data_IF_224679734154
#
_entry.id   IF_224679734154
#
_cell.length_a   1.000
_cell.length_b   1.000
_cell.length_c   1.000
_cell.angle_alpha   90.00
_cell.angle_beta   90.00
_cell.angle_gamma   90.00
#
_symmetry.space_group_name_H-M   'P 1'
#
loop_
_entity.id
_entity.type
_entity.pdbx_description
1 polymer ?
#
# COMPACT_ATOMS: atom_id res chain seq x y z
N UNK A 1 4.22 13.67 -24.86
CA UNK A 1 3.96 13.73 -23.49
C UNK A 1 3.30 12.10 -23.32
N UNK A 2 2.84 11.35 -24.04
CA UNK A 2 2.68 9.75 -23.94
C UNK A 2 4.11 8.92 -23.51
N UNK A 3 5.43 9.07 -24.53
CA UNK A 3 6.31 8.74 -23.98
C UNK A 3 7.28 8.69 -22.12
N UNK A 4 7.26 10.05 -22.07
CA UNK A 4 7.48 10.63 -20.17
C UNK A 4 5.92 9.31 -19.61
N UNK A 5 4.77 9.84 -19.99
CA UNK A 5 4.08 9.01 -18.66
C UNK A 5 4.29 7.07 -18.59
N UNK A 6 4.70 7.05 -19.96
CA UNK A 6 4.56 5.40 -20.07
C UNK A 6 6.00 4.83 -19.88
N UNK A 7 7.18 5.60 -19.60
CA UNK A 7 8.48 5.31 -18.73
C UNK A 7 8.26 5.49 -17.07
N UNK A 8 7.17 6.44 -16.95
CA UNK A 8 6.84 6.84 -15.34
C UNK A 8 6.39 5.64 -14.59
N UNK A 9 5.23 5.15 -15.40
CA UNK A 9 4.44 4.15 -14.94
C UNK A 9 4.78 2.95 -15.05
N UNK A 10 6.26 2.06 -16.17
CA UNK A 10 7.34 1.62 -16.30
C UNK A 10 8.10 1.52 -14.91
N UNK A 11 8.81 2.98 -14.56
CA UNK A 11 9.64 2.80 -13.49
C UNK A 11 9.30 2.35 -11.74
N UNK A 12 7.64 2.76 -11.96
CA UNK A 12 6.32 2.42 -10.95
C UNK A 12 6.29 1.21 -10.60
N UNK A 13 6.17 0.62 -11.54
CA UNK A 13 5.81 -0.66 -11.98
C UNK A 13 6.70 -1.85 -11.10
N UNK A 14 8.34 -1.30 -11.89
CA UNK A 14 9.60 -2.07 -11.57
C UNK A 14 10.18 -1.30 -10.10
N UNK A 15 9.87 -0.54 -9.56
CA UNK A 15 9.58 -0.24 -7.95
C UNK A 15 8.96 -1.10 -7.18
N UNK A 16 7.43 -1.40 -7.84
CA UNK A 16 6.87 -2.18 -6.97
C UNK A 16 8.06 -3.71 -6.74
N UNK A 17 7.77 -4.36 -7.87
CA UNK A 17 8.37 -5.92 -8.57
C UNK A 17 9.60 -6.13 -7.96
N UNK A 18 10.68 -5.12 -8.30
CA UNK A 18 12.17 -5.13 -8.34
C UNK A 18 12.64 -4.41 -7.27
N UNK A 19 12.17 -3.31 -6.45
CA UNK A 19 12.89 -2.96 -5.55
C UNK A 19 13.80 -1.76 -6.11
N UNK A 20 13.97 -1.34 -7.67
CA UNK A 20 14.35 -0.17 -8.00
C UNK A 20 14.57 1.09 -7.76
N UNK A 21 15.46 1.98 -7.60
CA UNK A 21 15.71 3.65 -7.78
C UNK A 21 15.44 4.06 -6.70
N UNK A 22 16.21 4.19 -5.86
CA UNK A 22 16.40 5.61 -4.87
C UNK A 22 18.28 5.70 -4.63
N UNK A 23 18.49 6.81 -4.95
CA UNK A 23 20.26 6.69 -4.10
C UNK A 23 19.63 7.42 -3.41
N UNK A 24 20.02 6.23 -2.30
CA UNK A 24 20.61 6.10 -1.18
C UNK A 24 21.30 6.83 -0.06
N UNK A 25 22.30 7.53 -0.83
CA UNK A 25 23.24 8.34 -0.30
C UNK A 25 22.89 9.68 0.47
N UNK A 26 21.67 10.36 -0.25
CA UNK A 26 21.26 11.21 0.46
C UNK A 26 20.98 11.21 2.21
N UNK A 27 20.58 10.01 2.57
CA UNK A 27 20.06 9.63 4.04
C UNK A 27 21.25 9.28 4.90
N UNK A 28 22.98 9.73 4.35
CA UNK A 28 23.90 9.72 4.92
C UNK A 28 24.10 10.76 6.22
N UNK A 29 24.57 10.07 7.66
CA UNK A 29 24.52 11.15 8.40
C UNK A 29 26.44 10.95 8.84
N UNK A 30 26.89 11.70 8.94
CA UNK A 30 28.68 11.48 9.56
C UNK A 30 28.11 12.15 11.01
N UNK A 31 28.99 10.87 11.84
CA UNK A 31 28.29 11.22 13.59
C UNK A 31 29.75 12.27 13.90
N UNK A 32 29.74 13.50 14.06
CA UNK A 32 31.02 14.49 14.31
C UNK A 32 32.22 14.10 14.97
N UNK A 33 33.20 14.79 13.97
CA UNK A 33 34.60 13.57 14.50
C UNK A 33 34.54 12.48 14.59
N UNK A 34 33.58 11.38 13.84
CA UNK A 34 34.02 10.35 13.36
C UNK A 34 34.02 9.83 12.27
N UNK A 35 34.66 8.47 11.64
CA UNK A 35 34.44 8.57 9.62
C UNK A 35 33.01 7.60 9.76
N UNK A 36 32.31 7.31 11.18
CA UNK A 36 31.22 6.33 11.46
C UNK A 36 29.96 7.29 10.38
N UNK A 37 29.66 6.63 9.48
CA UNK A 37 28.85 7.18 8.79
C UNK A 37 27.47 5.66 8.98
N UNK A 38 26.24 6.88 9.25
CA UNK A 38 24.93 6.20 9.69
C UNK A 38 23.78 6.34 9.53
N UNK A 39 22.91 5.65 9.56
CA UNK A 39 21.25 6.16 8.71
C UNK A 39 20.85 6.90 9.20
N UNK A 40 20.11 7.79 8.80
CA UNK A 40 19.62 9.11 9.06
C UNK A 40 18.00 8.66 9.27
N UNK A 41 17.21 8.03 10.30
CA UNK A 41 16.35 7.47 10.65
C UNK A 41 15.08 8.41 10.53
N UNK A 42 15.60 9.31 11.14
CA UNK A 42 14.53 10.47 11.38
C UNK A 42 14.72 11.88 10.70
N UNK A 43 14.86 11.42 9.75
CA UNK A 43 15.04 12.40 8.19
C UNK A 43 13.67 12.84 8.10
N UNK A 44 13.33 14.17 7.81
CA UNK A 44 12.17 14.83 6.78
C UNK A 44 11.21 13.75 5.61
N UNK A 45 12.21 12.85 4.88
CA UNK A 45 11.88 12.34 3.89
C UNK A 45 11.15 10.71 4.40
N UNK A 46 11.09 10.79 5.39
CA UNK A 46 10.41 9.63 5.77
C UNK A 46 9.18 9.91 7.10
N UNK A 47 8.75 11.04 6.31
CA UNK A 47 7.77 11.78 7.67
C UNK A 47 6.76 12.06 6.21
N UNK A 48 5.13 11.44 6.72
CA UNK A 48 4.18 11.51 5.49
C UNK A 48 3.16 12.63 5.96
N UNK A 49 3.40 13.48 4.53
CA UNK A 49 2.59 14.83 4.24
C UNK A 49 3.41 15.62 4.85
N UNK A 50 4.54 16.26 5.13
CA UNK A 50 5.40 16.73 6.13
C UNK A 50 4.24 17.38 7.21
N UNK A 51 4.57 16.39 7.70
CA UNK A 51 4.08 15.88 9.06
C UNK A 51 4.70 15.36 10.27
N UNK A 52 5.11 15.44 11.34
CA UNK A 52 5.99 14.75 12.27
C UNK A 52 5.58 13.23 11.90
N UNK A 53 4.62 12.48 11.44
CA UNK A 53 4.13 11.34 11.20
C UNK A 53 5.39 10.44 10.61
N UNK A 54 6.21 9.55 11.45
CA UNK A 54 7.03 8.14 10.83
C UNK A 54 6.22 7.57 9.73
N UNK A 55 6.93 7.26 8.36
CA UNK A 55 6.13 6.62 7.57
C UNK A 55 5.91 4.84 8.03
N UNK A 56 6.77 4.43 8.61
CA UNK A 56 6.48 3.15 9.73
C UNK A 56 5.00 3.00 10.39
N UNK A 57 4.88 4.42 10.94
CA UNK A 57 3.58 4.19 12.21
C UNK A 57 2.44 4.74 11.10
N UNK A 58 2.47 5.34 10.13
CA UNK A 58 1.46 5.67 9.04
C UNK A 58 0.98 3.98 8.21
N UNK A 59 1.88 3.45 7.75
CA UNK A 59 2.05 1.97 7.46
C UNK A 59 1.10 1.14 8.35
N UNK A 60 1.51 1.13 9.67
CA UNK A 60 1.08 0.34 10.48
C UNK A 60 -0.61 0.30 10.88
N UNK A 61 -0.59 1.97 10.67
CA UNK A 61 -1.95 2.33 10.75
C UNK A 61 -2.88 2.19 9.76
N UNK A 62 -2.24 2.33 8.36
CA UNK A 62 -3.04 1.90 7.16
C UNK A 62 -3.26 0.25 7.16
N UNK A 63 -2.27 -0.37 7.46
CA UNK A 63 -2.45 -1.71 7.41
C UNK A 63 -3.16 -2.39 8.48
N UNK A 64 -3.31 -1.78 10.03
CA UNK A 64 -4.51 -2.38 10.32
C UNK A 64 -6.35 -1.80 10.11
N UNK A 65 -6.23 -0.32 9.72
CA UNK A 65 -7.57 -0.48 9.10
C UNK A 65 -7.59 -1.42 7.94
N UNK A 66 -6.82 -1.49 7.13
CA UNK A 66 -7.07 -2.52 5.84
C UNK A 66 -7.61 -4.02 6.22
N UNK A 67 -6.76 -4.24 7.45
CA UNK A 67 -7.02 -5.69 7.76
C UNK A 67 -8.86 -5.83 8.36
N UNK A 68 -8.80 -4.90 9.30
CA UNK A 68 -10.33 -4.48 10.24
C UNK A 68 -11.36 -4.59 8.74
N UNK A 69 -11.20 -3.93 7.60
CA UNK A 69 -12.64 -3.97 6.94
C UNK A 69 -12.11 -5.05 6.06
N UNK A 70 -11.08 -5.57 5.83
CA UNK A 70 -10.74 -7.24 4.86
C UNK A 70 -11.66 -8.28 6.05
N UNK A 71 -11.10 -8.18 7.43
CA UNK A 71 -12.26 -8.62 8.21
C UNK A 71 -13.75 -9.19 8.70
N UNK A 72 -13.75 -7.45 8.46
CA UNK A 72 -15.21 -7.20 8.12
C UNK A 72 -16.12 -7.33 7.28
N UNK A 73 -15.29 -7.32 6.08
CA UNK A 73 -16.22 -8.41 4.95
C UNK A 73 -15.80 -9.38 5.18
N UNK A 74 -14.64 -10.29 5.26
CA UNK A 74 -15.00 -11.84 5.45
C UNK A 74 -16.02 -12.03 6.58
N UNK A 75 -16.49 -11.73 7.42
CA UNK A 75 -17.91 -11.78 8.57
C UNK A 75 -18.91 -11.33 7.95
N UNK A 76 -19.14 -10.43 7.42
CA UNK A 76 -20.82 -9.82 6.55
C UNK A 76 -20.81 -10.71 5.78
N UNK A 77 -19.92 -11.02 4.82
CA UNK A 77 -19.96 -12.01 3.59
C UNK A 77 -20.38 -13.32 4.07
N UNK A 78 -19.23 -14.31 5.11
CA UNK A 78 -19.58 -15.30 5.34
C UNK A 78 -21.01 -15.38 5.95
N UNK A 79 -21.09 -14.70 6.97
CA UNK A 79 -22.58 -15.00 8.00
C UNK A 79 -23.86 -14.21 7.66
N UNK A 80 -23.73 -12.76 7.13
CA UNK A 80 -24.47 -12.09 6.89
C UNK A 80 -25.19 -11.52 5.04
N UNK A 81 -24.92 -13.02 4.68
CA UNK A 81 -25.24 -12.75 3.34
C UNK A 81 -26.25 -13.66 2.83
N UNK A 82 -27.53 -13.07 2.65
CA UNK A 82 -28.93 -13.54 2.10
C UNK A 82 -28.82 -14.44 0.69
N UNK A 83 -28.16 -15.50 1.03
CA UNK A 83 -27.96 -16.14 -0.69
C UNK A 83 -29.60 -16.69 -0.93
N UNK A 84 -29.67 -16.59 -2.31
CA UNK A 84 -31.00 -16.95 -2.62
C UNK A 84 -32.31 -16.27 -2.69
N UNK A 85 -32.37 -15.01 -1.81
CA UNK A 85 -33.58 -14.21 -1.87
C UNK A 85 -33.78 -13.22 -2.85
N UNK A 86 -33.65 -14.12 -4.53
CA UNK A 86 -34.05 -13.48 -5.37
C UNK A 86 -33.13 -12.85 -6.17
N UNK A 87 -32.10 -13.11 -5.71
CA UNK A 87 -30.74 -12.08 -6.26
C UNK A 87 -29.93 -12.36 -7.66
N UNK A 88 -29.44 -11.71 -8.24
CA UNK A 88 -28.93 -12.23 -9.91
C UNK A 88 -27.81 -13.28 -9.35
N UNK A 89 -28.16 -14.74 -9.47
CA UNK A 89 -27.01 -15.78 -9.44
C UNK A 89 -25.25 -15.68 -9.81
N UNK A 90 -25.32 -14.01 -10.89
CA UNK A 90 -24.09 -14.05 -11.36
C UNK A 90 -23.35 -13.03 -10.00
N UNK A 91 -23.98 -12.37 -9.36
CA UNK A 91 -23.45 -11.44 -8.85
C UNK A 91 -23.17 -12.11 -7.44
N UNK A 92 -23.93 -13.20 -7.12
CA UNK A 92 -23.60 -14.18 -5.90
C UNK A 92 -21.96 -14.64 -6.16
N UNK A 93 -21.59 -15.33 -7.18
CA UNK A 93 -20.69 -16.36 -7.69
C UNK A 93 -19.35 -15.66 -7.56
N UNK A 94 -19.54 -13.91 -8.17
CA UNK A 94 -18.82 -12.96 -8.31
C UNK A 94 -18.06 -13.00 -6.47
N UNK A 95 -18.97 -12.30 -5.92
CA UNK A 95 -18.82 -12.43 -4.55
C UNK A 95 -18.45 -13.16 -3.62
N UNK A 96 -19.06 -14.59 -4.10
CA UNK A 96 -18.10 -15.73 -3.66
C UNK A 96 -16.81 -16.04 -3.63
N UNK A 97 -16.22 -15.59 -4.89
CA UNK A 97 -15.09 -15.62 -5.43
C UNK A 97 -14.03 -14.49 -4.59
N UNK A 98 -14.55 -12.96 -4.66
CA UNK A 98 -14.36 -12.42 -4.00
C UNK A 98 -14.02 -12.58 -2.45
N UNK A 99 -14.71 -13.24 -1.95
CA UNK A 99 -14.14 -13.51 -0.42
C UNK A 99 -13.50 -14.84 -0.28
N UNK A 100 -13.58 -15.65 -0.96
CA UNK A 100 -12.40 -16.78 -1.38
C UNK A 100 -11.40 -16.09 -1.00
N UNK A 101 -11.35 -15.30 -2.39
CA UNK A 101 -9.88 -14.27 -2.38
C UNK A 101 -9.19 -13.43 -1.00
N UNK A 102 -10.36 -12.76 -0.84
CA UNK A 102 -9.89 -11.68 0.60
C UNK A 102 -9.51 -13.18 1.83
N UNK A 103 -9.59 -14.51 1.91
CA UNK A 103 -9.39 -15.30 2.69
C UNK A 103 -7.85 -16.24 2.34
N UNK A 104 -8.01 -16.02 1.03
CA UNK A 104 -6.56 -16.66 0.49
C UNK A 104 -5.96 -16.07 0.43
N UNK A 105 -5.71 -14.81 0.26
CA UNK A 105 -4.60 -13.67 -0.49
C UNK A 105 -5.00 -12.52 0.60
N UNK A 106 -6.03 -11.63 0.56
CA UNK A 106 -5.81 -10.65 1.25
C UNK A 106 -6.00 -10.97 2.76
N UNK A 107 -6.06 -11.90 3.42
CA UNK A 107 -5.63 -12.14 4.73
C UNK A 107 -4.43 -12.42 4.85
N UNK A 108 -3.29 -12.89 4.62
CA UNK A 108 -2.22 -13.59 4.48
C UNK A 108 -1.22 -12.43 3.52
N UNK A 109 -1.41 -11.44 3.05
CA UNK A 109 -1.12 -10.28 2.46
C UNK A 109 -1.00 -9.21 3.42
N UNK A 110 -1.68 -8.67 4.62
CA UNK A 110 -1.55 -8.18 5.94
C UNK A 110 -1.04 -8.74 6.93
N UNK A 111 -0.76 -10.18 6.80
CA UNK A 111 -0.01 -10.67 7.70
C UNK A 111 1.57 -10.07 7.35
N UNK A 112 1.88 -10.68 6.40
CA UNK A 112 2.84 -10.21 5.35
C UNK A 112 3.59 -8.86 5.54
N UNK A 113 2.68 -7.72 5.22
CA UNK A 113 2.70 -6.52 5.35
C UNK A 113 3.45 -5.99 7.49
N UNK A 114 2.36 -6.88 8.00
CA UNK A 114 2.60 -6.46 9.49
C UNK A 114 4.05 -7.07 10.01
N UNK A 115 4.35 -8.28 9.20
CA UNK A 115 5.91 -9.44 9.35
C UNK A 115 6.80 -8.06 8.72
N UNK A 116 6.85 -7.41 7.56
CA UNK A 116 7.71 -6.95 7.28
C UNK A 116 8.09 -5.68 7.84
N UNK A 117 6.96 -4.45 8.55
CA UNK A 117 6.79 -3.48 8.97
C UNK A 117 7.84 -4.08 10.27
N UNK A 118 7.47 -4.87 11.02
CA UNK A 118 7.91 -5.43 12.89
C UNK A 118 9.30 -5.68 12.61
N UNK A 119 9.37 -6.66 11.52
CA UNK A 119 11.08 -7.25 10.87
C UNK A 119 11.66 -6.34 9.95
N UNK A 120 11.37 -5.32 9.44
CA UNK A 120 12.21 -4.46 8.77
C UNK A 120 12.55 -5.38 7.55
N UNK A 121 12.11 -6.37 6.88
CA UNK A 121 12.16 -7.21 5.73
C UNK A 121 11.33 -6.32 4.48
N UNK A 122 11.68 -6.49 3.54
CA UNK A 122 11.28 -6.46 2.59
C UNK A 122 10.00 -7.26 1.42
N UNK A 123 9.02 -7.84 2.31
CA UNK A 123 8.27 -8.37 1.97
C UNK A 123 6.90 -7.60 2.10
N UNK A 124 7.07 -6.47 1.18
CA UNK A 124 6.10 -5.49 1.19
C UNK A 124 5.00 -5.56 -0.19
N UNK A 125 6.07 -6.69 -1.29
CA UNK A 125 5.75 -6.92 -2.48
C UNK A 125 4.32 -7.16 -2.77
N UNK A 126 4.04 -8.60 -2.12
CA UNK A 126 2.51 -9.77 -2.26
C UNK A 126 1.34 -8.49 -1.96
N UNK A 127 1.33 -7.69 -0.90
CA UNK A 127 0.31 -6.43 -0.38
C UNK A 127 0.33 -5.43 -1.34
N UNK A 128 1.57 -5.46 -2.05
CA UNK A 128 1.68 -3.87 -3.01
C UNK A 128 0.85 -4.41 -4.05
N UNK A 129 1.45 -5.74 -4.73
CA UNK A 129 0.49 -5.95 -6.24
C UNK A 129 -1.05 -6.63 -5.51
N UNK A 130 -1.24 -7.23 -4.81
CA UNK A 130 -2.72 -7.51 -4.92
C UNK A 130 -3.47 -6.05 -4.13
N UNK A 131 -2.85 -5.39 -3.70
CA UNK A 131 -4.00 -3.85 -3.13
C UNK A 131 -3.57 -3.27 -4.41
N UNK A 132 -2.93 -2.99 -5.41
CA UNK A 132 -2.99 -2.27 -6.77
C UNK A 132 -3.94 -2.84 -7.82
N UNK A 133 -3.96 -4.16 -7.73
CA UNK A 133 -4.78 -4.92 -8.61
C UNK A 133 -6.36 -4.82 -8.03
N UNK A 134 -6.37 -4.79 -6.61
CA UNK A 134 -7.74 -4.43 -6.17
C UNK A 134 -8.10 -2.37 -6.49
N UNK A 135 -7.33 -1.91 -6.37
CA UNK A 135 -7.38 -0.59 -6.22
C UNK A 135 -7.70 -0.52 -7.72
N UNK A 136 -7.10 -0.95 -9.12
CA UNK A 136 -7.24 -0.49 -10.39
C UNK A 136 -8.61 -1.49 -10.71
N UNK A 137 -9.11 -2.49 -10.05
CA UNK A 137 -10.84 -2.45 -10.28
C UNK A 137 -11.66 -1.48 -9.44
N UNK A 138 -11.59 -1.09 -8.17
CA UNK A 138 -11.69 -0.42 -7.57
C UNK A 138 -12.23 1.08 -7.97
N UNK A 139 -11.13 1.67 -8.96
CA UNK A 139 -11.02 2.74 -10.00
C UNK A 139 -12.57 2.77 -10.72
N UNK A 140 -12.61 1.41 -11.59
CA UNK A 140 -13.02 1.47 -12.47
C UNK A 140 -14.67 1.41 -12.06
N UNK A 141 -15.00 0.55 -11.17
CA UNK A 141 -16.15 0.37 -10.19
C UNK A 141 -16.83 1.87 -9.62
N UNK A 142 -15.86 2.65 -9.41
CA UNK A 142 -15.87 3.67 -9.31
C UNK A 142 -16.60 5.01 -9.86
N UNK A 143 -15.76 4.68 -11.13
CA UNK A 143 -16.21 5.56 -11.91
C UNK A 143 -17.40 5.30 -13.18
N UNK A 144 -17.76 3.62 -13.21
CA UNK A 144 -19.16 3.73 -13.04
C UNK A 144 -20.25 3.92 -12.55
N UNK A 145 -19.39 3.66 -11.20
CA UNK A 145 -20.76 4.11 -10.12
C UNK A 145 -21.15 5.73 -10.55
N UNK A 146 -20.13 6.56 -10.48
CA UNK A 146 -20.37 7.90 -10.62
C UNK A 146 -21.08 8.05 -11.77
N UNK A 147 -20.65 7.45 -12.49
CA UNK A 147 -21.27 7.89 -14.04
C UNK A 147 -22.61 7.24 -14.26
N UNK A 148 -23.24 6.22 -13.64
CA UNK A 148 -24.75 5.91 -13.03
C UNK A 148 -25.53 6.53 -12.37
N UNK A 149 -24.69 7.42 -10.97
CA UNK A 149 -24.97 7.92 -10.08
C UNK A 149 -25.46 9.36 -10.88
N UNK A 150 -24.52 9.53 -12.20
CA UNK A 150 -25.14 11.29 -12.77
C UNK A 150 -26.06 11.11 -13.69
N UNK A 151 -26.23 10.05 -14.29
CA UNK A 151 -27.50 10.14 -14.92
C UNK A 151 -28.74 9.75 -14.59
N UNK A 152 -28.82 8.78 -13.10
CA UNK A 152 -29.94 8.77 -12.30
C UNK A 152 -30.02 10.26 -11.73
N UNK A 153 -29.16 11.46 -10.93
CA UNK A 153 -29.22 12.58 -10.60
C UNK A 153 -29.86 13.45 -11.63
N UNK A 154 -29.67 13.36 -12.99
CA UNK A 154 -30.30 13.72 -14.43
C UNK A 154 -31.60 13.50 -14.64
N UNK A 155 -32.10 12.16 -14.14
CA UNK A 155 -33.32 11.68 -14.57
C UNK A 155 -34.22 11.79 -13.33
N UNK A 156 -33.39 12.11 -11.76
CA UNK A 156 -34.23 12.87 -10.77
C UNK A 156 -34.15 14.08 -10.71
N UNK A 157 -33.72 15.09 -11.40
CA UNK A 157 -34.04 16.34 -11.90
C UNK A 157 -35.40 16.76 -12.86
N UNK A 158 -35.60 15.71 -13.63
CA UNK A 158 -36.68 15.08 -13.88
C UNK A 158 -37.80 14.56 -13.69
N UNK A 159 -37.62 13.98 -12.69
CA UNK A 159 -39.01 13.60 -11.99
C UNK A 159 -38.40 11.74 -11.51
N UNK A 160 -38.53 11.39 -10.26
CA UNK A 160 -39.08 10.25 -9.41
C UNK A 160 -38.30 9.20 -9.59
N UNK A 161 -37.42 9.04 -8.68
CA UNK A 161 -36.59 7.84 -8.41
C UNK A 161 -35.45 8.42 -6.83
N UNK A 162 -35.69 7.08 -6.33
CA UNK A 162 -35.00 7.83 -4.76
C UNK A 162 -33.44 6.71 -4.86
N UNK A 163 -32.55 7.82 -5.23
CA UNK A 163 -31.29 7.57 -5.47
C UNK A 163 -30.35 7.17 -4.30
N UNK A 164 -29.53 6.36 -4.15
CA UNK A 164 -28.53 5.64 -3.61
C UNK A 164 -27.15 6.53 -3.46
N UNK A 165 -27.15 7.58 -2.80
CA UNK A 165 -26.28 8.53 -2.83
C UNK A 165 -25.21 8.05 -2.20
N UNK A 166 -25.87 6.92 -0.63
CA UNK A 166 -24.92 6.46 0.01
C UNK A 166 -23.48 5.24 -0.50
N UNK A 167 -24.20 4.27 -1.68
CA UNK A 167 -22.92 3.86 -1.87
C UNK A 167 -22.36 4.72 -2.59
N UNK A 168 -22.46 5.69 -3.76
CA UNK A 168 -21.93 5.86 -4.42
C UNK A 168 -20.65 7.13 -3.52
N UNK A 169 -20.88 7.44 -2.52
CA UNK A 169 -20.00 8.30 -1.68
C UNK A 169 -18.94 7.12 -1.13
N UNK A 170 -19.63 6.17 -0.78
CA UNK A 170 -19.04 5.00 -0.23
C UNK A 170 -18.36 4.06 -0.65
N UNK A 171 -18.49 3.99 -2.41
CA UNK A 171 -17.28 3.56 -3.16
C UNK A 171 -15.92 4.38 -3.41
N UNK A 172 -16.53 5.79 -3.13
CA UNK A 172 -15.60 6.94 -4.08
C UNK A 172 -14.28 6.85 -2.47
N UNK A 173 -15.28 7.02 -1.30
CA UNK A 173 -14.43 7.36 -0.63
C UNK A 173 -13.27 6.10 0.16
N UNK A 174 -13.78 4.95 -0.26
CA UNK A 174 -13.46 3.40 0.05
C UNK A 174 -11.82 3.48 -1.61
N UNK A 175 -12.58 3.75 -2.48
CA UNK A 175 -11.16 4.09 -3.22
C UNK A 175 -10.01 4.76 -2.95
N UNK A 176 -10.76 5.93 -2.62
CA UNK A 176 -9.42 6.97 -2.35
C UNK A 176 -8.78 6.52 -1.03
N UNK A 177 -9.13 5.99 0.18
CA UNK A 177 -8.56 5.40 0.89
C UNK A 177 -7.36 4.52 0.92
N UNK A 178 -7.97 3.48 -0.16
CA UNK A 178 -7.28 2.68 -0.37
C UNK A 178 -5.83 2.74 -1.22
N UNK A 179 -6.45 4.27 -2.50
CA UNK A 179 -5.15 4.40 -2.80
C UNK A 179 -3.85 5.50 -1.65
N UNK A 180 -4.37 5.64 -0.70
CA UNK A 180 -4.04 6.23 0.22
C UNK A 180 -2.99 5.36 1.13
N UNK A 181 -3.51 4.06 1.35
CA UNK A 181 -3.23 3.38 2.07
C UNK A 181 -1.92 2.70 1.16
N UNK A 182 -2.00 2.72 -0.07
CA UNK A 182 -0.41 1.78 -0.99
C UNK A 182 0.25 3.18 -0.63
N UNK A 183 -0.14 4.28 -1.19
CA UNK A 183 1.24 5.49 -1.05
C UNK A 183 1.63 5.06 0.34
N UNK A 184 1.24 5.23 1.73
CA UNK A 184 1.82 5.23 2.42
C UNK A 184 2.50 3.41 3.03
N UNK A 185 2.11 2.58 2.47
CA UNK A 185 3.03 1.36 2.36
C UNK A 185 4.17 1.64 1.55
N UNK A 186 4.23 2.00 0.27
CA UNK A 186 5.03 2.12 -0.37
C UNK A 186 6.28 3.03 0.15
N UNK A 187 5.67 4.41 0.82
CA UNK A 187 6.40 5.06 1.83
C UNK A 187 7.55 4.55 2.61
N UNK A 188 6.57 3.50 3.40
CA UNK A 188 7.01 2.53 4.56
C UNK A 188 8.41 1.93 3.90
N UNK A 189 7.84 1.00 2.87
CA UNK A 189 9.14 0.09 1.88
C UNK A 189 10.26 1.04 1.71
N UNK A 190 10.42 1.72 1.17
CA UNK A 190 11.35 2.59 0.85
C UNK A 190 12.08 2.71 1.70
N UNK A 191 11.56 3.43 3.02
CA UNK A 191 12.42 3.48 4.39
C UNK A 191 12.95 2.30 4.97
N UNK A 192 12.39 1.30 4.63
CA UNK A 192 13.16 -0.27 4.95
C UNK A 192 14.05 -0.70 3.58
N UNK A 193 14.06 -0.25 3.05
CA UNK A 193 14.96 -0.45 1.69
C UNK A 193 15.92 0.38 1.95
N UNK A 194 15.98 1.65 2.37
CA UNK A 194 17.14 2.51 2.52
C UNK A 194 18.10 2.04 4.21
N UNK A 195 17.31 1.44 5.18
CA UNK A 195 17.85 1.22 6.08
C UNK A 195 18.81 0.11 6.08
N UNK A 196 18.22 -1.23 5.36
CA UNK A 196 19.20 -2.41 5.01
C UNK A 196 20.10 -2.00 3.98
N UNK A 197 19.95 -1.15 3.25
CA UNK A 197 21.11 -0.92 1.84
C UNK A 197 22.12 -0.16 3.34
N UNK A 198 22.30 0.72 3.65
CA UNK A 198 22.81 1.26 4.94
C UNK A 198 23.82 0.16 5.96
N UNK A 199 22.72 -1.00 6.24
CA UNK A 199 23.19 -1.67 7.35
C UNK A 199 24.17 -2.75 6.24
N UNK A 200 24.00 -3.04 5.26
CA UNK A 200 24.91 -3.79 4.71
C UNK A 200 25.89 -3.11 4.38
N UNK A 201 26.11 -1.91 3.80
CA UNK A 201 27.07 -0.68 3.49
C UNK A 201 28.28 -0.66 4.53
N UNK A 202 27.21 -0.73 6.21
CA UNK A 202 27.97 -0.46 7.22
C UNK A 202 28.70 -1.90 7.73
N UNK A 203 28.20 -2.98 7.30
CA UNK A 203 28.88 -4.19 7.30
C UNK A 203 30.19 -4.85 6.76
N UNK A 204 29.55 -4.36 5.39
CA UNK A 204 31.10 -4.42 4.11
C UNK A 204 32.24 -3.72 4.54
N UNK A 205 31.65 -2.38 5.38
CA UNK A 205 32.87 -1.41 5.62
C UNK A 205 34.20 -1.61 7.14
N UNK A 206 33.20 -2.81 7.57
CA UNK A 206 33.69 -3.62 8.92
C UNK A 206 34.27 -4.60 8.76
N UNK A 207 33.62 -5.28 7.83
CA UNK A 207 34.47 -6.36 7.26
C UNK A 207 35.65 -6.07 6.62
N UNK A 208 36.28 -5.02 5.69
CA UNK A 208 37.18 -4.25 4.99
C UNK A 208 38.36 -3.69 6.07
N UNK A 209 37.99 -3.18 7.02
CA UNK A 209 38.78 -2.63 8.15
C UNK A 209 39.18 -3.63 8.79
N UNK A 210 38.34 -4.77 9.26
CA UNK A 210 39.39 -6.17 9.71
C UNK A 210 39.94 -6.69 9.24
N UNK A 211 39.57 -6.78 7.94
CA UNK A 211 40.55 -8.01 6.77
C UNK A 211 41.77 -7.01 6.66
N UNK A 212 41.78 -5.71 6.29
CA UNK A 212 43.03 -4.68 6.59
C UNK A 212 43.70 -4.51 7.87
N UNK A 213 43.37 -5.77 8.42
CA UNK A 213 44.51 -5.65 9.41
C UNK A 213 45.30 -4.55 11.03
N UNK A 214 44.27 -3.29 10.46
CA UNK A 214 44.71 -2.18 11.65
C UNK A 214 43.56 -2.68 12.40
N UNK A 215 44.96 -3.32 13.88
CA UNK A 215 44.52 -3.78 14.88
C UNK A 215 45.21 -2.53 15.89
N UNK A 216 44.01 -1.67 16.27
CA UNK A 216 43.97 -0.55 17.37
C UNK A 216 44.94 -1.32 18.37
N UNK A 217 46.28 -0.92 18.78
CA UNK A 217 47.22 -1.37 19.88
C UNK A 217 46.96 0.60 20.89
#
# INVERSE_FOLDING_TARGET
MEMYELESIKKFFRTIIYEEDIDYAQFESKMDGTDIVTFRENDKAFRLFGTNVHVKVGAYIAGVIGFAVTIAFCITYTFYHSRGLGRNPFLDHLELVDLIFAFVVGLPCHILLFWSIAKERLLFSPFLIFYLTNFAMNVIFTVITVIAASLDLHRQLFGNIKYDLGWTIFQTVFTLSQGLAIYVVMRCRKYVAAKIYWKQRNMERTSSIVADGVTFE
#
